data_IF_510238715867
#
_entry.id   IF_510238715867
#
_cell.length_a   1.000
_cell.length_b   1.000
_cell.length_c   1.000
_cell.angle_alpha   90.00
_cell.angle_beta   90.00
_cell.angle_gamma   90.00
#
_symmetry.space_group_name_H-M   'P 1'
#
loop_
_entity.id
_entity.type
_entity.pdbx_description
1 polymer ?
#
# COMPACT_ATOMS: atom_id res chain seq x y z
N UNK A 1 -17.24 -1.19 8.32
CA UNK A 1 -16.12 -2.01 8.03
C UNK A 1 -15.84 -2.00 6.21
N UNK A 2 -14.76 -1.29 5.97
CA UNK A 2 -14.16 -1.63 4.58
C UNK A 2 -14.32 -2.99 4.16
N UNK A 3 -14.63 -3.35 2.64
CA UNK A 3 -14.86 -4.18 1.87
C UNK A 3 -13.54 -4.97 2.18
N UNK A 4 -11.81 -4.86 2.65
CA UNK A 4 -11.32 -5.85 3.25
C UNK A 4 -11.00 -5.54 5.13
N UNK A 5 -10.66 -6.98 5.08
CA UNK A 5 -10.80 -7.19 6.76
C UNK A 5 -9.06 -6.56 7.02
N UNK A 6 -8.49 -5.87 6.21
CA UNK A 6 -7.19 -5.59 6.58
C UNK A 6 -7.30 -3.91 6.89
N UNK A 7 -6.57 -3.36 7.54
CA UNK A 7 -6.15 -2.29 7.79
C UNK A 7 -4.67 -1.82 7.64
N UNK A 8 -4.51 -0.98 7.31
CA UNK A 8 -2.58 -0.66 7.28
C UNK A 8 -1.90 -0.74 8.29
N UNK A 9 -2.55 -0.50 9.44
CA UNK A 9 -2.20 -0.71 11.04
C UNK A 9 -2.30 -2.02 11.18
N UNK A 10 -2.68 -2.87 10.88
CA UNK A 10 -2.37 -4.61 10.87
C UNK A 10 -1.65 -4.78 10.26
N UNK A 11 -1.49 -4.22 8.57
CA UNK A 11 -0.24 -4.83 7.54
C UNK A 11 0.89 -4.39 7.72
N UNK A 12 1.00 -3.19 8.45
CA UNK A 12 2.20 -2.27 8.74
C UNK A 12 2.71 -3.47 10.69
N UNK A 13 1.92 -3.49 11.44
CA UNK A 13 2.44 -4.55 12.56
C UNK A 13 2.81 -5.74 12.05
N UNK A 14 2.12 -6.31 11.45
CA UNK A 14 2.84 -7.32 10.98
C UNK A 14 4.28 -7.61 10.23
N UNK A 15 4.18 -6.93 9.27
CA UNK A 15 5.60 -6.20 8.41
C UNK A 15 6.58 -6.10 9.77
N UNK A 16 6.25 -4.96 10.79
CA UNK A 16 7.39 -5.19 11.72
C UNK A 16 7.93 -6.42 12.04
N UNK A 17 6.64 -7.23 12.94
CA UNK A 17 6.92 -9.00 13.41
C UNK A 17 7.67 -9.15 12.25
N UNK A 18 7.50 -9.30 11.67
CA UNK A 18 8.07 -10.33 10.37
C UNK A 18 9.49 -10.33 9.95
N UNK A 19 10.24 -9.04 10.53
CA UNK A 19 11.45 -8.55 10.09
C UNK A 19 12.59 -9.00 11.09
N UNK A 20 13.50 -9.41 10.79
CA UNK A 20 14.28 -10.10 11.56
C UNK A 20 16.06 -10.08 10.86
N UNK A 21 16.91 -10.41 11.56
CA UNK A 21 18.02 -9.53 10.96
C UNK A 21 18.90 -10.36 9.64
N UNK A 22 18.60 -12.18 9.87
CA UNK A 22 19.31 -12.73 9.22
C UNK A 22 18.90 -14.13 8.34
N UNK A 23 17.51 -13.92 8.68
CA UNK A 23 16.73 -15.30 8.31
C UNK A 23 15.39 -15.25 7.33
N UNK A 24 15.03 -13.72 6.56
CA UNK A 24 14.77 -12.98 5.84
C UNK A 24 14.33 -13.48 4.44
N UNK A 25 13.00 -13.74 3.62
CA UNK A 25 13.08 -13.67 2.32
C UNK A 25 13.40 -12.43 1.99
N UNK A 26 13.36 -11.44 2.52
CA UNK A 26 14.24 -9.88 2.18
C UNK A 26 15.03 -9.77 2.78
N UNK A 27 16.16 -9.32 2.21
CA UNK A 27 17.31 -8.65 2.85
C UNK A 27 17.50 -7.58 3.33
N UNK A 28 18.00 -7.07 3.97
CA UNK A 28 18.14 -5.45 4.39
C UNK A 28 19.75 -4.88 5.09
N UNK A 29 20.05 -3.97 4.50
CA UNK A 29 21.33 -3.15 4.69
C UNK A 29 21.27 -2.94 6.52
N UNK A 30 20.01 -2.62 7.04
CA UNK A 30 19.86 -2.44 8.37
C UNK A 30 17.93 -2.84 9.01
N UNK A 31 18.06 -3.94 8.89
CA UNK A 31 16.75 -4.25 9.28
C UNK A 31 16.04 -4.09 9.87
N UNK A 32 16.45 -3.33 11.04
CA UNK A 32 15.97 -2.49 12.43
C UNK A 32 15.13 -1.32 12.05
N UNK A 33 16.52 -0.80 11.21
CA UNK A 33 16.00 0.65 10.59
C UNK A 33 14.22 0.74 9.92
N UNK A 34 14.25 -0.32 9.28
CA UNK A 34 12.91 -0.74 8.11
C UNK A 34 11.67 -1.47 8.91
N UNK A 35 12.38 -2.33 9.81
CA UNK A 35 11.07 -2.48 11.25
C UNK A 35 11.02 -1.70 12.12
N UNK A 36 11.78 -0.73 12.28
CA UNK A 36 11.01 0.63 13.57
C UNK A 36 10.48 0.98 12.55
N UNK A 37 10.27 1.09 11.26
CA UNK A 37 9.54 2.35 10.49
C UNK A 37 8.12 1.49 9.95
N UNK A 38 8.15 0.26 10.22
CA UNK A 38 6.71 -0.29 9.77
C UNK A 38 6.00 0.01 11.58
N UNK A 39 6.77 -0.31 12.37
CA UNK A 39 5.79 0.18 14.16
C UNK A 39 5.61 1.37 14.21
N UNK A 40 6.87 2.61 13.50
CA UNK A 40 6.42 4.00 13.89
C UNK A 40 5.43 4.36 13.16
N UNK A 41 5.06 3.83 11.65
CA UNK A 41 4.13 3.96 11.09
C UNK A 41 2.75 3.63 11.37
N UNK A 42 2.98 2.26 12.00
CA UNK A 42 1.45 2.01 12.96
C UNK A 42 0.65 2.39 13.68
N UNK A 43 2.08 2.47 14.38
CA UNK A 43 0.96 3.55 15.95
C UNK A 43 1.17 4.86 15.93
N UNK A 44 1.23 5.87 14.22
CA UNK A 44 1.19 6.87 14.14
C UNK A 44 -0.20 6.46 13.29
N UNK A 45 -0.44 6.10 12.85
CA UNK A 45 -2.36 5.79 12.45
C UNK A 45 -3.21 5.43 12.99
N UNK A 46 -3.14 4.67 14.45
CA UNK A 46 -3.68 3.83 15.58
C UNK A 46 -5.05 4.78 15.64
N UNK A 47 -6.36 4.06 15.52
CA UNK A 47 -7.31 4.63 15.44
C UNK A 47 -7.73 5.65 14.31
N UNK A 48 -6.94 6.14 13.34
CA UNK A 48 -7.39 6.84 12.14
C UNK A 48 -8.45 6.03 11.23
N UNK A 49 -7.54 4.95 11.18
CA UNK A 49 -8.81 4.13 10.13
C UNK A 49 -9.88 3.23 10.70
N UNK A 50 -10.05 3.43 12.02
CA UNK A 50 -11.13 2.75 12.61
C UNK A 50 -12.31 3.81 13.01
N UNK A 51 -11.86 5.29 12.73
CA UNK A 51 -12.69 6.14 12.26
C UNK A 51 -13.81 6.36 10.90
N UNK A 52 -12.53 6.13 9.97
CA UNK A 52 -13.22 5.72 8.52
C UNK A 52 -13.87 4.67 8.53
N UNK A 53 -13.70 3.73 9.02
CA UNK A 53 -14.69 2.33 9.09
C UNK A 53 -15.65 1.99 9.50
N UNK A 54 -15.80 2.73 10.86
CA UNK A 54 -16.89 2.63 11.64
C UNK A 54 -17.39 3.59 12.53
N UNK A 55 -16.90 4.90 12.59
CA UNK A 55 -17.89 6.01 12.62
C UNK A 55 -19.13 6.51 12.16
N UNK A 56 -19.61 7.04 12.81
CA UNK A 56 -21.20 7.63 12.23
C UNK A 56 -20.89 8.75 11.93
N UNK A 57 -20.43 9.53 12.55
CA UNK A 57 -19.81 11.13 12.58
C UNK A 57 -18.09 10.99 12.25
N UNK A 58 -18.01 12.41 11.34
CA UNK A 58 -16.46 12.43 11.45
C UNK A 58 -16.13 13.87 12.63
N UNK A 59 -15.03 13.03 13.07
CA UNK A 59 -14.54 14.03 13.85
C UNK A 59 -13.95 15.32 13.41
N UNK A 60 -13.89 16.33 15.08
CA UNK A 60 -13.81 17.86 14.33
C UNK A 60 -11.60 17.86 14.78
N UNK A 61 -11.44 19.06 14.21
CA UNK A 61 -10.10 19.02 14.23
C UNK A 61 -9.20 18.88 15.55
N UNK A 62 -9.63 19.28 16.23
CA UNK A 62 -8.98 19.00 17.80
C UNK A 62 -9.23 17.97 18.25
N UNK A 63 -10.49 16.88 17.55
CA UNK A 63 -10.25 15.34 18.28
C UNK A 63 -9.13 14.98 17.63
N UNK A 64 -8.85 15.07 15.90
CA UNK A 64 -8.16 14.02 15.43
C UNK A 64 -6.47 14.30 15.61
N UNK A 65 -6.47 15.55 15.95
CA UNK A 65 -5.27 16.31 16.35
C UNK A 65 -4.90 15.62 17.34
N UNK A 66 -5.58 15.79 18.80
CA UNK A 66 -5.57 15.26 20.13
C UNK A 66 -5.54 13.34 19.50
N UNK A 67 -5.88 12.29 18.61
CA UNK A 67 -5.76 11.18 18.19
C UNK A 67 -3.60 11.45 17.80
N UNK A 68 -3.47 12.36 16.63
CA UNK A 68 -2.33 12.37 16.20
C UNK A 68 -1.22 12.90 17.34
N UNK A 69 -1.55 13.50 18.66
CA UNK A 69 -0.21 14.01 19.40
C UNK A 69 -0.12 12.56 20.51
N UNK A 70 -1.10 12.09 20.82
CA UNK A 70 -0.80 11.17 21.71
C UNK A 70 -0.22 9.64 20.76
N UNK A 71 -0.69 9.25 19.93
CA UNK A 71 0.09 8.86 19.04
C UNK A 71 1.63 9.03 18.30
N UNK A 72 1.69 10.18 18.10
CA UNK A 72 2.90 10.93 18.00
C UNK A 72 4.09 10.54 19.55
N UNK A 73 3.54 10.46 20.41
CA UNK A 73 3.85 10.73 21.68
C UNK A 73 4.13 8.80 22.18
N UNK A 74 4.28 7.83 21.37
CA UNK A 74 4.23 6.72 21.42
C UNK A 74 5.42 5.79 20.63
N UNK A 75 5.70 7.29 19.49
CA UNK A 75 6.63 6.44 18.57
C UNK A 75 7.79 6.92 18.96
N UNK A 76 9.12 5.87 18.68
CA UNK A 76 10.25 6.06 19.15
C UNK A 76 11.17 6.99 18.09
N UNK A 77 10.98 7.31 17.01
CA UNK A 77 11.74 7.89 16.50
C UNK A 77 10.89 9.67 16.31
N UNK A 78 11.63 10.58 16.41
CA UNK A 78 11.02 11.72 16.70
C UNK A 78 11.31 12.70 15.49
N UNK A 79 12.56 12.58 14.49
CA UNK A 79 12.69 12.99 13.19
C UNK A 79 11.57 12.05 13.05
N UNK A 80 11.32 11.24 12.59
CA UNK A 80 10.16 10.94 11.74
C UNK A 80 8.76 11.62 12.20
N UNK A 81 8.81 11.69 13.01
CA UNK A 81 7.52 12.18 14.15
C UNK A 81 7.31 13.79 13.38
N UNK A 82 8.65 14.39 13.54
CA UNK A 82 8.85 15.79 13.07
C UNK A 82 8.30 16.13 11.66
N UNK A 83 8.87 14.93 11.01
CA UNK A 83 9.16 15.32 9.60
C UNK A 83 7.80 15.07 8.49
N UNK A 84 6.86 13.95 9.37
CA UNK A 84 5.65 13.91 8.93
C UNK A 84 4.49 14.89 9.32
N UNK A 85 4.66 15.20 10.44
CA UNK A 85 4.16 16.72 10.84
C UNK A 85 4.30 18.09 10.45
N UNK A 86 5.65 17.93 9.88
CA UNK A 86 6.15 19.39 8.84
C UNK A 86 5.41 19.02 7.49
N UNK A 87 5.36 18.04 6.85
CA UNK A 87 4.58 17.62 5.55
C UNK A 87 2.96 17.82 5.75
N UNK A 88 2.67 17.13 6.59
CA UNK A 88 0.49 17.51 7.02
C UNK A 88 0.82 19.12 6.61
N UNK A 89 1.62 19.49 7.53
CA UNK A 89 1.57 21.50 7.96
C UNK A 89 1.68 21.77 6.73
N UNK A 90 2.32 21.14 5.76
CA UNK A 90 2.67 22.35 4.55
C UNK A 90 1.73 21.73 3.20
N UNK A 91 1.51 21.11 3.28
CA UNK A 91 0.04 20.30 2.31
C UNK A 91 -1.26 21.17 2.98
N UNK A 92 -1.33 21.38 3.99
CA UNK A 92 -2.58 22.16 4.98
C UNK A 92 -2.72 23.40 4.24
N UNK A 93 -1.37 23.96 4.72
CA UNK A 93 -1.44 25.64 4.24
C UNK A 93 -1.22 26.08 2.67
N UNK A 94 -0.58 25.19 1.93
CA UNK A 94 -0.94 24.95 0.41
C UNK A 94 -2.69 25.08 0.09
N UNK A 95 -3.20 24.43 0.66
CA UNK A 95 -4.66 24.16 0.76
C UNK A 95 -5.50 24.99 0.87
N UNK A 96 -5.63 25.92 2.17
CA UNK A 96 -5.84 27.20 2.83
C UNK A 96 -5.71 28.07 1.58
N UNK A 97 -4.47 28.52 0.80
CA UNK A 97 -4.13 29.52 0.31
C UNK A 97 -4.87 29.19 -1.12
N UNK A 98 -5.09 28.44 -1.57
CA UNK A 98 -5.51 27.95 -2.60
C UNK A 98 -7.75 27.58 -2.57
N UNK A 99 -8.10 27.55 -1.44
CA UNK A 99 -9.53 27.39 -1.53
C UNK A 99 -10.54 28.32 -0.70
N UNK A 100 -9.80 29.13 -0.17
CA UNK A 100 -10.41 30.57 0.36
C UNK A 100 -11.61 29.88 1.24
N UNK A 101 -11.39 28.71 1.70
CA UNK A 101 -12.85 27.71 2.80
C UNK A 101 -12.06 27.18 3.91
N UNK A 102 -12.35 27.13 5.32
CA UNK A 102 -11.64 26.97 5.96
C UNK A 102 -12.03 25.31 6.70
N UNK A 103 -12.72 24.33 6.43
CA UNK A 103 -13.00 22.92 6.87
C UNK A 103 -11.54 22.09 6.04
N UNK A 104 -11.10 21.87 6.98
CA UNK A 104 -9.92 21.22 6.78
C UNK A 104 -10.75 19.58 7.21
N UNK A 105 -11.62 18.89 6.57
CA UNK A 105 -11.85 17.48 6.85
C UNK A 105 -10.91 16.79 7.48
N UNK A 106 -11.21 15.94 8.44
CA UNK A 106 -10.69 14.75 8.82
C UNK A 106 -10.20 13.38 7.79
N UNK A 107 -10.85 13.51 6.61
CA UNK A 107 -10.37 12.41 5.24
C UNK A 107 -9.20 13.30 4.70
N UNK A 108 -9.49 14.68 4.67
CA UNK A 108 -8.65 15.49 3.73
C UNK A 108 -7.00 15.22 4.68
N UNK A 109 -7.00 15.58 5.95
CA UNK A 109 -5.98 15.30 6.82
C UNK A 109 -5.27 14.11 7.06
N UNK A 110 -6.12 13.21 7.07
CA UNK A 110 -5.43 11.65 7.34
C UNK A 110 -5.01 10.85 5.81
N UNK A 111 -5.43 12.17 4.57
CA UNK A 111 -4.82 11.62 2.92
C UNK A 111 -3.31 11.98 3.45
N UNK A 112 -2.88 13.11 4.06
CA UNK A 112 -1.92 13.83 3.81
C UNK A 112 -0.95 13.10 4.89
N UNK A 113 -1.71 12.53 6.29
CA UNK A 113 -0.96 11.52 6.97
C UNK A 113 -0.70 10.24 6.10
N UNK A 114 -1.53 9.79 5.55
CA UNK A 114 -0.64 8.74 4.74
C UNK A 114 -0.06 8.65 3.85
N UNK A 115 0.08 9.59 3.17
CA UNK A 115 0.87 10.14 1.74
C UNK A 115 2.51 10.77 2.36
N UNK A 116 2.34 11.51 3.84
CA UNK A 116 3.62 11.52 4.52
C UNK A 116 4.42 10.50 5.01
N UNK A 117 3.74 9.36 5.37
CA UNK A 117 4.09 8.03 5.29
C UNK A 117 4.92 7.22 4.69
N UNK A 118 3.97 7.17 3.45
CA UNK A 118 4.28 6.53 2.28
C UNK A 118 5.78 7.21 1.44
N UNK A 119 5.54 8.61 1.52
CA UNK A 119 7.35 9.29 1.22
C UNK A 119 8.07 9.05 1.78
N UNK A 120 8.05 8.60 3.05
CA UNK A 120 9.18 8.00 4.51
C UNK A 120 9.39 6.83 4.28
N UNK A 121 8.33 5.76 4.50
CA UNK A 121 8.73 4.49 3.95
C UNK A 121 10.01 4.03 2.96
N UNK A 122 9.60 5.04 1.69
CA UNK A 122 9.82 5.27 0.32
C UNK A 122 11.16 5.45 0.93
N UNK A 123 11.59 6.23 1.39
CA UNK A 123 13.33 6.39 1.39
C UNK A 123 14.29 5.57 2.01
N UNK A 124 13.15 5.31 3.49
CA UNK A 124 13.71 4.12 4.41
C UNK A 124 14.03 3.25 3.84
N UNK A 125 12.62 2.46 2.65
CA UNK A 125 13.04 1.29 2.19
C UNK A 125 14.21 1.19 0.46
N UNK A 126 14.20 2.62 0.10
CA UNK A 126 15.10 2.80 -1.03
C UNK A 126 16.52 3.12 -1.00
N UNK A 127 17.13 3.47 0.58
CA UNK A 127 18.44 3.18 1.55
C UNK A 127 18.85 1.77 2.01
N UNK A 128 17.68 0.64 2.51
CA UNK A 128 17.93 -0.23 3.18
C UNK A 128 17.94 -1.15 2.27
N UNK A 129 17.50 -1.40 1.39
CA UNK A 129 16.56 -3.12 0.66
C UNK A 129 17.64 -3.56 0.11
N UNK A 130 18.19 -4.71 -0.10
CA UNK A 130 18.84 -5.10 -0.53
C UNK A 130 18.66 -6.11 -1.63
N UNK A 131 17.77 -6.56 -1.45
CA UNK A 131 17.01 -7.99 -2.68
C UNK A 131 16.01 -8.97 -1.65
N UNK A 132 16.03 -9.87 -2.41
CA UNK A 132 15.35 -10.95 -1.78
C UNK A 132 15.94 -12.36 -1.75
N UNK A 133 16.04 -13.06 -0.88
CA UNK A 133 16.76 -14.47 -0.69
C UNK A 133 16.08 -15.26 -1.92
N UNK A 134 16.69 -15.63 -2.89
CA UNK A 134 16.14 -16.59 -4.02
C UNK A 134 15.99 -17.68 -3.79
N UNK A 135 14.75 -18.32 -3.41
CA UNK A 135 14.79 -19.96 -3.35
C UNK A 135 13.56 -20.10 -4.34
N UNK A 136 14.25 -20.80 -5.89
CA UNK A 136 12.99 -21.00 -6.47
C UNK A 136 12.16 -21.94 -6.45
N UNK A 137 12.66 -22.82 -5.39
CA UNK A 137 11.67 -23.78 -4.99
C UNK A 137 10.12 -23.95 -4.28
N UNK A 138 10.90 -22.63 -3.44
CA UNK A 138 9.75 -22.35 -2.48
C UNK A 138 8.61 -21.09 -3.59
N UNK A 139 9.56 -20.27 -4.69
CA UNK A 139 8.37 -19.65 -5.48
C UNK A 139 7.09 -20.17 -6.46
N UNK A 140 8.41 -21.58 -6.74
CA UNK A 140 7.27 -23.00 -7.55
C UNK A 140 6.41 -23.40 -6.91
N UNK A 141 6.51 -23.85 -4.91
CA UNK A 141 5.29 -23.88 -4.37
C UNK A 141 4.17 -23.74 -4.20
N UNK A 142 4.46 -21.81 -4.47
CA UNK A 142 3.10 -21.17 -3.98
C UNK A 142 2.53 -20.69 -4.67
N UNK A 143 0.94 -20.60 -4.80
CA UNK A 143 0.32 -19.79 -5.59
C UNK A 143 0.81 -18.06 -6.14
N UNK A 144 1.17 -18.04 -6.97
CA UNK A 144 1.81 -17.01 -7.78
C UNK A 144 0.24 -15.54 -8.09
N UNK A 145 0.41 -14.43 -6.75
CA UNK A 145 -0.36 -13.44 -7.51
C UNK A 145 0.59 -12.06 -8.10
N UNK A 146 -0.42 -11.59 -8.63
CA UNK A 146 0.67 -10.57 -9.53
C UNK A 146 -0.05 -9.17 -9.10
N UNK A 147 1.12 -8.37 -8.43
CA UNK A 147 0.40 -6.98 -8.10
C UNK A 147 0.62 -5.87 -9.18
N UNK A 148 -0.58 -5.52 -9.22
CA UNK A 148 -0.60 -4.25 -10.02
C UNK A 148 -0.73 -2.67 -9.02
N UNK A 149 0.46 -2.13 -8.96
CA UNK A 149 0.44 -0.84 -8.15
C UNK A 149 1.03 0.58 -8.55
N UNK A 150 0.70 1.57 -7.87
CA UNK A 150 1.99 2.85 -8.64
C UNK A 150 3.24 3.12 -8.07
N UNK A 151 4.13 2.98 -8.90
CA UNK A 151 5.79 2.33 -8.34
C UNK A 151 6.09 3.08 -7.32
N UNK A 152 5.47 4.39 -6.72
CA UNK A 152 6.44 5.05 -5.37
C UNK A 152 5.05 4.14 -4.32
N UNK A 153 4.13 3.27 -4.15
CA UNK A 153 3.69 2.45 -2.88
C UNK A 153 4.28 1.75 -2.48
N UNK A 154 6.10 1.66 -2.41
CA UNK A 154 6.86 0.77 -2.16
C UNK A 154 6.69 -0.03 -0.52
N UNK A 155 6.21 1.35 0.17
CA UNK A 155 5.73 0.54 1.68
C UNK A 155 4.61 -0.18 2.06
N UNK A 156 3.47 0.19 1.14
CA UNK A 156 2.30 -0.72 1.32
C UNK A 156 2.58 -2.18 0.51
N UNK A 157 3.04 -2.05 -0.65
CA UNK A 157 3.18 -3.14 -1.60
C UNK A 157 4.31 -4.61 -0.88
N UNK A 158 5.65 -3.88 -0.32
CA UNK A 158 6.05 -4.67 0.57
C UNK A 158 5.53 -5.14 1.94
N UNK A 159 4.66 -4.15 2.52
CA UNK A 159 3.61 -5.14 3.18
C UNK A 159 2.86 -6.10 3.20
N UNK A 160 1.84 -5.52 2.04
CA UNK A 160 1.18 -6.74 1.30
C UNK A 160 2.13 -7.94 1.49
N UNK A 161 3.43 -8.02 0.75
CA UNK A 161 4.55 -8.92 0.41
C UNK A 161 4.52 -9.85 1.77
N UNK A 162 4.90 -9.07 2.27
CA UNK A 162 5.09 -10.23 4.18
C UNK A 162 3.77 -10.92 4.19
N UNK A 163 2.24 -9.95 4.62
CA UNK A 163 1.13 -10.70 4.25
C UNK A 163 0.87 -11.91 3.27
N UNK A 164 0.84 -11.73 2.50
CA UNK A 164 0.92 -12.57 1.58
C UNK A 164 1.85 -14.23 1.42
N UNK A 165 3.29 -13.69 2.31
CA UNK A 165 4.06 -14.84 2.30
C UNK A 165 3.73 -15.34 3.84
N UNK A 166 3.33 -14.65 4.79
CA UNK A 166 3.27 -15.60 6.06
C UNK A 166 1.68 -16.34 5.81
N UNK A 167 1.34 -16.40 4.50
CA UNK A 167 -0.20 -16.98 3.91
C UNK A 167 0.29 -17.87 3.02
N UNK A 168 1.32 -18.21 3.03
CA UNK A 168 2.04 -19.58 2.19
C UNK A 168 1.83 -18.95 0.57
N UNK A 169 1.17 -17.72 0.48
CA UNK A 169 1.05 -17.23 -0.63
C UNK A 169 2.44 -16.55 -1.58
N UNK A 170 2.19 -16.35 -3.01
CA UNK A 170 3.58 -15.71 -3.40
C UNK A 170 3.14 -14.54 -4.24
N UNK A 171 3.46 -13.09 -3.80
CA UNK A 171 3.02 -12.24 -4.16
C UNK A 171 4.52 -11.21 -5.27
N UNK A 172 4.06 -11.58 -5.84
CA UNK A 172 5.10 -10.79 -7.07
C UNK A 172 4.80 -9.17 -7.26
N UNK A 173 5.83 -8.93 -6.82
CA UNK A 173 5.93 -6.95 -6.68
C UNK A 173 7.15 -6.71 -7.53
N UNK A 174 7.34 -6.18 -8.75
CA UNK A 174 8.08 -5.86 -9.74
C UNK A 174 9.45 -5.39 -8.46
N UNK A 175 9.84 -3.68 -8.29
CA UNK A 175 10.45 -3.19 -8.07
C UNK A 175 11.13 -4.48 -6.84
N UNK A 176 10.87 -5.38 -5.96
CA UNK A 176 11.34 -5.92 -5.11
C UNK A 176 12.06 -7.32 -5.61
N UNK A 177 11.46 -7.87 -7.19
CA UNK A 177 11.89 -9.14 -7.76
C UNK A 177 12.62 -8.11 -9.24
N UNK A 178 12.92 -7.22 -9.81
CA UNK A 178 13.62 -6.76 -11.01
C UNK A 178 14.12 -5.65 -10.75
N UNK A 179 14.15 -4.94 -9.53
CA UNK A 179 14.93 -3.52 -8.86
C UNK A 179 13.81 -2.28 -9.78
N UNK A 180 14.91 -1.49 -9.69
CA UNK A 180 13.89 -0.49 -10.83
C UNK A 180 14.15 -0.48 -11.49
N UNK A 181 12.56 -0.24 -12.34
CA UNK A 181 12.53 -0.33 -13.96
C UNK A 181 13.42 0.37 -14.92
N UNK A 182 14.21 0.34 -15.81
CA UNK A 182 14.02 0.97 -16.47
C UNK A 182 13.81 0.90 -17.79
N UNK A 183 12.98 1.71 -18.31
CA UNK A 183 11.90 1.13 -19.38
C UNK A 183 12.76 1.03 -20.72
N UNK A 184 12.37 -0.36 -20.55
CA UNK A 184 13.19 -1.11 -21.59
C UNK A 184 12.10 -1.93 -22.29
N UNK A 185 12.39 -2.89 -23.52
CA UNK A 185 11.48 -3.92 -23.89
C UNK A 185 11.74 -5.43 -23.09
N UNK A 186 13.12 -5.18 -22.46
CA UNK A 186 13.42 -6.23 -21.44
C UNK A 186 12.63 -6.45 -20.14
N UNK A 187 12.12 -5.13 -19.54
CA UNK A 187 11.07 -4.96 -18.64
C UNK A 187 9.56 -5.12 -19.02
N UNK A 188 9.35 -4.65 -20.14
CA UNK A 188 7.70 -5.33 -20.69
C UNK A 188 7.94 -6.71 -20.50
N UNK A 189 8.73 -7.53 -21.04
CA UNK A 189 8.92 -9.43 -21.84
C UNK A 189 8.47 -9.84 -19.66
N UNK A 190 9.26 -9.05 -18.86
CA UNK A 190 9.45 -9.84 -17.80
C UNK A 190 8.21 -9.96 -17.08
N UNK A 191 7.50 -7.98 -17.00
CA UNK A 191 5.81 -8.61 -16.44
C UNK A 191 5.45 -9.30 -17.29
N UNK A 192 5.31 -9.21 -18.78
CA UNK A 192 4.54 -10.34 -19.48
C UNK A 192 4.75 -11.67 -19.10
N UNK A 193 5.69 -11.92 -18.80
CA UNK A 193 5.80 -13.76 -17.80
C UNK A 193 5.74 -13.71 -16.69
N UNK A 194 5.55 -12.78 -16.03
CA UNK A 194 5.18 -12.48 -14.35
C UNK A 194 3.42 -12.74 -14.47
N UNK A 195 3.07 -12.14 -15.50
CA UNK A 195 1.33 -12.16 -15.83
C UNK A 195 0.93 -13.47 -16.27
N UNK A 196 1.57 -13.87 -16.95
CA UNK A 196 1.15 -15.28 -17.43
C UNK A 196 1.72 -16.31 -16.24
N UNK A 197 2.43 -16.16 -15.50
CA UNK A 197 2.49 -17.21 -14.38
C UNK A 197 1.77 -17.22 -13.28
N UNK A 198 0.97 -15.92 -13.08
CA UNK A 198 0.35 -15.41 -11.55
C UNK A 198 -1.11 -16.30 -11.96
N UNK A 199 -1.44 -16.89 -10.87
CA UNK A 199 -2.79 -17.72 -11.16
C UNK A 199 -3.97 -16.36 -10.66
N UNK A 200 -3.38 -15.36 -10.09
CA UNK A 200 -4.09 -14.03 -9.27
C UNK A 200 -3.60 -12.67 -10.01
N UNK A 201 -4.78 -11.89 -9.77
CA UNK A 201 -4.62 -10.69 -10.07
C UNK A 201 -4.42 -9.97 -8.96
N UNK A 202 -3.96 -8.81 -8.05
CA UNK A 202 -4.24 -8.10 -7.54
C UNK A 202 -4.09 -6.49 -7.87
N UNK A 203 -5.33 -5.46 -7.64
CA UNK A 203 -4.77 -4.34 -7.66
C UNK A 203 -4.68 -3.47 -6.81
N UNK A 204 -3.32 -3.16 -6.70
CA UNK A 204 -3.28 -1.77 -4.97
C UNK A 204 -4.43 -0.63 -5.46
N UNK A 205 -5.29 -0.39 -4.97
CA UNK A 205 -5.91 0.95 -4.99
C UNK A 205 -5.46 1.72 -4.09
N UNK A 206 -4.91 2.86 -4.53
CA UNK A 206 -4.66 4.43 -3.72
C UNK A 206 -4.51 5.36 -4.47
N UNK A 207 -4.31 6.36 -3.69
CA UNK A 207 -4.38 7.89 -4.64
C UNK A 207 -3.37 8.22 -5.64
N UNK A 208 -2.26 6.87 -5.51
CA UNK A 208 -1.03 7.13 -6.92
C UNK A 208 -2.15 6.26 -7.73
N UNK A 209 -2.68 5.26 -7.76
CA UNK A 209 -2.83 4.14 -8.63
C UNK A 209 -4.01 4.82 -9.77
N UNK A 210 -4.82 5.00 -8.81
CA UNK A 210 -6.03 5.58 -9.02
C UNK A 210 -5.88 7.42 -9.54
N UNK A 211 -6.11 7.77 -10.74
CA UNK A 211 -6.34 8.99 -11.09
C UNK A 211 -7.70 10.00 -11.02
N UNK A 212 -7.25 11.17 -10.26
CA UNK A 212 -8.53 11.63 -10.64
C UNK A 212 -8.56 12.88 -11.08
N UNK A 213 -9.27 12.29 -12.74
CA UNK A 213 -9.15 13.48 -13.72
C UNK A 213 -10.71 13.85 -13.66
N UNK A 214 -11.01 15.15 -13.89
CA UNK A 214 -12.25 15.83 -14.24
C UNK A 214 -13.02 15.05 -14.95
N UNK A 215 -14.02 14.84 -15.18
CA UNK A 215 -14.96 14.60 -16.07
C UNK A 215 -15.27 13.06 -16.40
N UNK A 216 -14.06 12.29 -15.45
CA UNK A 216 -13.90 10.59 -15.77
C UNK A 216 -13.41 10.26 -14.47
N UNK A 217 -14.44 10.18 -13.48
CA UNK A 217 -14.20 9.64 -11.85
C UNK A 217 -13.55 8.29 -11.81
N UNK A 218 -12.61 8.07 -11.43
CA UNK A 218 -11.48 6.89 -11.43
C UNK A 218 -11.22 6.30 -12.97
N UNK A 219 -9.98 6.98 -13.17
CA UNK A 219 -9.29 6.65 -14.17
C UNK A 219 -8.17 5.53 -13.84
N UNK A 220 -7.29 4.64 -13.69
CA UNK A 220 -6.23 4.09 -13.90
C UNK A 220 -4.82 4.05 -14.45
N UNK A 221 -3.74 4.50 -14.08
CA UNK A 221 -2.60 4.93 -14.24
C UNK A 221 -2.21 3.67 -15.22
N UNK A 222 -1.60 4.32 -16.69
CA UNK A 222 -1.06 3.91 -17.73
C UNK A 222 -0.60 2.74 -18.07
N UNK A 223 0.55 2.23 -16.89
CA UNK A 223 0.51 1.03 -16.54
C UNK A 223 0.05 0.05 -15.89
N UNK A 224 -0.44 0.17 -14.88
CA UNK A 224 -1.65 -0.36 -14.45
C UNK A 224 -2.92 -1.07 -14.72
N UNK A 225 -2.83 -0.02 -15.98
CA UNK A 225 -4.36 -0.14 -17.15
C UNK A 225 -3.48 -1.12 -18.17
N UNK A 226 -2.81 -1.02 -18.57
CA UNK A 226 -1.97 -2.11 -19.39
C UNK A 226 -2.23 -3.68 -18.58
N UNK A 227 -1.60 -4.01 -17.20
CA UNK A 227 -1.11 -5.03 -16.63
C UNK A 227 -2.90 -5.57 -16.29
N UNK A 228 -3.65 -4.87 -16.37
CA UNK A 228 -4.83 -4.91 -16.31
C UNK A 228 -5.67 -5.65 -17.65
N UNK A 229 -5.26 -5.01 -18.06
CA UNK A 229 -5.42 -5.51 -19.58
C UNK A 229 -4.81 -6.79 -20.15
N UNK A 230 -3.87 -6.78 -20.29
CA UNK A 230 -3.05 -8.01 -20.33
C UNK A 230 -3.26 -9.40 -19.41
N UNK A 231 -3.49 -9.09 -18.25
CA UNK A 231 -4.20 -10.08 -17.60
C UNK A 231 -5.35 -10.69 -17.46
N UNK A 232 -6.31 -9.71 -18.12
CA UNK A 232 -7.73 -10.01 -18.69
C UNK A 232 -7.65 -11.03 -19.95
N UNK A 233 -6.85 -11.39 -21.05
CA UNK A 233 -6.91 -11.98 -21.88
C UNK A 233 -6.56 -13.32 -21.34
N UNK A 234 -5.63 -13.61 -20.14
CA UNK A 234 -5.46 -14.96 -19.78
C UNK A 234 -6.05 -15.41 -19.25
N UNK A 235 -6.90 -14.70 -18.21
CA UNK A 235 -7.44 -15.16 -16.90
C UNK A 235 -8.74 -14.34 -16.42
N UNK A 236 -9.76 -15.25 -16.44
CA UNK A 236 -10.80 -14.45 -16.45
C UNK A 236 -11.70 -13.72 -14.77
N UNK A 237 -11.56 -14.98 -13.75
CA UNK A 237 -12.27 -14.94 -12.72
C UNK A 237 -11.65 -14.35 -11.46
N UNK A 238 -10.37 -14.59 -11.73
CA UNK A 238 -9.22 -14.87 -10.31
C UNK A 238 -8.95 -13.40 -10.20
N UNK A 239 -9.33 -12.13 -10.03
CA UNK A 239 -9.02 -10.81 -10.11
C UNK A 239 -9.74 -10.00 -9.03
N UNK A 240 -8.90 -9.47 -8.34
CA UNK A 240 -8.93 -8.44 -7.08
C UNK A 240 -8.69 -7.03 -6.78
N UNK A 241 -9.03 -6.55 -5.82
CA UNK A 241 -8.51 -4.96 -5.82
C UNK A 241 -8.61 -5.09 -4.24
N UNK A 242 -7.68 -4.27 -3.65
CA UNK A 242 -7.45 -3.76 -2.21
C UNK A 242 -8.21 -2.83 -2.45
N UNK A 243 -9.41 -2.63 -1.13
CA UNK A 243 -10.42 -1.58 -0.53
C UNK A 243 -10.13 -1.60 0.74
N UNK A 244 -9.24 -0.59 1.65
CA UNK A 244 -8.90 -0.62 3.04
C UNK A 244 -10.24 0.16 3.87
N UNK A 245 -10.75 1.14 3.22
CA UNK A 245 -11.80 2.29 3.33
C UNK A 245 -12.88 2.33 3.03
N UNK A 246 -13.09 1.80 1.69
CA UNK A 246 -14.64 2.09 1.17
C UNK A 246 -15.59 1.23 1.44
N UNK A 247 -16.98 1.91 1.88
CA UNK A 247 -18.07 1.17 2.32
C UNK A 247 -18.95 0.80 1.18
N UNK A 248 -18.71 0.89 0.35
CA UNK A 248 -19.44 0.57 -0.80
C UNK A 248 -18.22 0.50 -2.36
N UNK A 249 -18.62 -0.27 -3.21
CA UNK A 249 -17.86 -1.21 -3.83
C UNK A 249 -17.80 -0.03 -4.80
N UNK A 250 -16.59 0.39 -5.44
CA UNK A 250 -16.27 1.57 -6.05
C UNK A 250 -16.98 1.45 -7.39
N UNK A 251 -18.04 2.56 -8.13
CA UNK A 251 -17.77 2.83 -9.87
C UNK A 251 -16.64 2.54 -10.46
N UNK A 252 -16.43 1.70 -11.36
CA UNK A 252 -15.40 1.79 -11.93
C UNK A 252 -14.95 0.83 -13.04
N UNK A 253 -15.82 1.08 -14.00
CA UNK A 253 -15.41 0.28 -15.72
C UNK A 253 -14.22 -0.60 -15.91
N UNK A 254 -13.27 -0.37 -15.17
CA UNK A 254 -12.03 -1.13 -15.38
C UNK A 254 -11.93 -2.75 -14.26
N UNK A 255 -12.72 -2.57 -13.51
CA UNK A 255 -12.71 -2.84 -11.68
C UNK A 255 -13.97 -3.81 -12.25
N UNK A 256 -14.71 -3.44 -12.68
CA UNK A 256 -16.45 -3.93 -13.06
C UNK A 256 -16.46 -5.55 -12.55
N UNK A 257 -15.36 -6.15 -13.19
CA UNK A 257 -15.35 -7.53 -13.19
C UNK A 257 -13.92 -8.67 -11.70
N UNK A 258 -13.75 -7.02 -10.72
CA UNK A 258 -13.02 -7.32 -10.11
C UNK A 258 -13.57 -7.48 -8.70
N UNK A 259 -13.34 -8.23 -7.55
CA UNK A 259 -13.38 -8.50 -6.32
C UNK A 259 -12.70 -8.04 -5.02
N UNK A 260 -13.16 -7.28 -4.86
CA UNK A 260 -12.53 -6.59 -3.12
C UNK A 260 -11.92 -8.17 -2.84
N UNK A 261 -10.73 -7.74 -2.35
CA UNK A 261 -9.68 -8.79 -1.20
C UNK A 261 -10.43 -8.55 -0.22
N UNK A 262 -10.41 -9.41 0.67
CA UNK A 262 -11.39 -9.35 2.11
C UNK A 262 -9.74 -9.89 2.79
N UNK A 263 -9.24 -10.91 2.62
CA UNK A 263 -8.17 -11.73 3.12
C UNK A 263 -7.14 -12.68 2.05
N UNK A 264 -6.48 -13.36 2.24
CA UNK A 264 -5.34 -14.69 1.92
C UNK A 264 -5.48 -15.35 2.87
N UNK A 265 -5.68 -16.72 2.24
CA UNK A 265 -5.68 -17.95 3.23
C UNK A 265 -4.78 -19.07 2.25
N UNK A 266 -3.68 -19.87 2.74
CA UNK A 266 -2.91 -20.59 1.97
C UNK A 266 -2.47 -19.70 0.25
N UNK A 267 -2.60 -18.87 0.49
CA UNK A 267 -2.12 -18.32 -0.59
C UNK A 267 -3.04 -17.90 -1.84
N UNK A 268 -4.53 -18.03 -1.47
CA UNK A 268 -5.44 -17.70 -2.10
C UNK A 268 -5.97 -16.46 -1.42
N UNK A 269 -6.14 -15.40 -2.50
CA UNK A 269 -7.38 -14.03 -1.94
C UNK A 269 -8.80 -14.81 -2.21
N UNK A 270 -9.22 -13.92 -1.14
CA UNK A 270 -11.13 -14.41 -0.64
C UNK A 270 -11.34 -12.72 -0.79
#
# INVERSE_FOLDING_TARGET
MGLSYLTRYNLFMESGDSIESDDGIVRFRNYLSVKNMYYDSARLIRGFEDIINNEERMPQMEEYQGIFDRNANEVQDLLFVQRITNQIQQQMSKKMEKEQSSSNSFKTYFRYLLKAIADYQEEVIETNFIGLSDNEIIRTARKQTFLSYAYYDKGLTQALFYYFWLRSGFLYVNWMWDGANNHSSATKKKLEYALKDSNQFLFLRTTNSELRIRGNNNSIRQWCAWEIGNFYTKHKEEKYYTSFYDKTEPRNDILDTFRPMREVVLGEIR
#
